data_IF_186428676058
#
_entry.id   IF_186428676058
#
_cell.length_a   1.000
_cell.length_b   1.000
_cell.length_c   1.000
_cell.angle_alpha   90.00
_cell.angle_beta   90.00
_cell.angle_gamma   90.00
#
_symmetry.space_group_name_H-M   'P 1'
#
loop_
_entity.id
_entity.type
_entity.pdbx_description
1 polymer ?
#
# COMPACT_ATOMS: atom_id res chain seq x y z
N UNK A 1 57.00 -37.59 39.73
CA UNK A 1 56.38 -37.56 38.13
C UNK A 1 55.25 -38.00 38.59
N UNK A 2 54.06 -35.86 38.10
CA UNK A 2 52.55 -36.12 37.90
C UNK A 2 52.69 -36.34 36.56
N UNK A 3 51.81 -36.52 35.61
CA UNK A 3 51.21 -36.33 34.20
C UNK A 3 50.18 -35.33 34.73
N UNK A 4 50.36 -34.45 34.09
CA UNK A 4 49.49 -33.18 33.43
C UNK A 4 48.64 -34.10 33.04
N UNK A 5 47.62 -34.06 33.56
CA UNK A 5 45.76 -34.33 32.74
C UNK A 5 45.33 -33.35 31.69
N UNK A 6 46.12 -33.41 30.55
CA UNK A 6 45.29 -32.19 29.55
C UNK A 6 44.10 -33.20 29.13
N UNK A 7 43.00 -32.33 29.09
CA UNK A 7 41.23 -32.74 29.62
C UNK A 7 41.58 -32.74 27.70
N UNK A 8 40.79 -34.16 27.33
CA UNK A 8 41.03 -34.00 25.32
C UNK A 8 39.80 -33.08 25.22
N UNK A 9 38.51 -32.96 26.09
CA UNK A 9 37.20 -32.07 26.30
C UNK A 9 37.75 -30.94 26.19
N UNK A 10 39.15 -30.19 25.86
CA UNK A 10 39.73 -28.67 25.88
C UNK A 10 39.15 -28.52 24.07
N UNK A 11 37.57 -28.10 23.95
CA UNK A 11 37.47 -27.51 22.45
C UNK A 11 37.79 -26.27 22.47
N UNK A 12 38.12 -25.71 21.41
CA UNK A 12 38.99 -24.56 21.01
C UNK A 12 37.93 -23.53 21.53
N UNK A 13 38.20 -22.28 22.41
CA UNK A 13 37.49 -21.43 22.33
C UNK A 13 36.49 -21.56 21.03
N UNK A 14 35.28 -21.87 21.02
CA UNK A 14 33.83 -21.68 19.97
C UNK A 14 34.00 -19.81 20.21
N UNK A 15 34.27 -19.14 19.59
CA UNK A 15 34.07 -17.75 18.96
C UNK A 15 32.48 -17.58 19.65
N UNK A 16 31.87 -17.64 20.72
CA UNK A 16 30.69 -16.96 21.21
C UNK A 16 30.26 -15.45 20.26
N UNK A 17 29.99 -16.17 19.26
CA UNK A 17 28.95 -15.84 18.33
C UNK A 17 28.24 -14.62 18.94
N UNK A 18 28.58 -13.55 20.18
CA UNK A 18 27.50 -12.77 20.39
C UNK A 18 26.47 -12.55 19.17
N UNK A 19 24.98 -12.98 19.45
CA UNK A 19 23.94 -12.57 18.50
C UNK A 19 24.42 -11.15 18.22
N UNK A 20 24.31 -10.81 17.25
CA UNK A 20 24.52 -9.24 16.61
C UNK A 20 23.03 -8.87 17.34
N UNK A 21 23.72 -7.43 18.34
CA UNK A 21 22.57 -7.04 18.81
C UNK A 21 21.38 -6.57 17.96
N UNK A 22 20.07 -7.02 18.20
CA UNK A 22 18.64 -6.66 17.18
C UNK A 22 18.71 -4.91 17.47
N UNK A 23 19.72 -3.89 17.34
CA UNK A 23 19.97 -2.61 17.23
C UNK A 23 20.18 -2.32 15.60
N UNK A 24 18.93 -2.23 15.04
CA UNK A 24 18.69 -1.34 13.64
C UNK A 24 19.07 -2.28 12.65
N UNK A 25 17.77 -3.17 12.64
CA UNK A 25 17.35 -4.03 11.25
C UNK A 25 15.83 -3.60 11.40
N UNK A 26 15.32 -2.68 10.42
CA UNK A 26 13.67 -2.50 9.11
C UNK A 26 13.15 -1.70 10.08
N UNK A 27 13.21 -0.45 10.30
CA UNK A 27 12.13 0.80 10.56
C UNK A 27 11.60 0.92 9.26
N UNK A 28 11.66 0.90 7.91
CA UNK A 28 11.54 0.78 6.68
C UNK A 28 10.71 -0.05 6.13
N UNK A 29 10.56 -1.51 6.56
CA UNK A 29 9.79 -2.23 5.40
C UNK A 29 8.94 -2.65 6.04
N UNK A 30 8.12 -2.03 7.44
CA UNK A 30 6.89 -2.37 7.73
C UNK A 30 6.30 -0.96 7.67
N UNK A 31 6.36 -0.08 6.74
CA UNK A 31 5.91 1.10 6.36
C UNK A 31 4.77 0.74 5.29
N UNK A 32 5.38 0.27 4.73
CA UNK A 32 4.88 -0.22 2.70
C UNK A 32 3.71 -1.04 3.00
N UNK A 33 3.64 -1.80 3.69
CA UNK A 33 2.30 -3.20 4.21
C UNK A 33 1.42 -2.03 4.62
N UNK A 34 1.77 -1.33 5.37
CA UNK A 34 0.93 -0.63 6.12
C UNK A 34 -0.25 0.61 5.00
N UNK A 35 0.82 1.39 4.91
CA UNK A 35 -0.16 2.16 3.51
C UNK A 35 -1.04 1.45 2.39
N UNK A 36 -0.03 0.52 1.61
CA UNK A 36 -0.94 -0.43 0.63
C UNK A 36 -2.24 -0.88 1.33
N UNK A 37 -2.25 -1.25 2.34
CA UNK A 37 -3.51 -2.00 3.59
C UNK A 37 -4.42 -0.50 3.49
N UNK A 38 -3.99 0.46 3.96
CA UNK A 38 -4.64 1.80 4.26
C UNK A 38 -4.91 1.82 3.23
N UNK A 39 -5.03 1.84 1.79
CA UNK A 39 -5.00 2.19 0.19
C UNK A 39 -6.32 1.42 -0.26
N UNK A 40 -6.10 0.05 0.29
CA UNK A 40 -7.25 -0.86 -0.12
C UNK A 40 -8.39 -0.66 1.09
N UNK A 41 -8.31 -0.68 2.16
CA UNK A 41 -9.39 -0.29 3.04
C UNK A 41 -10.19 1.27 2.73
N UNK A 42 -9.68 2.43 2.16
CA UNK A 42 -10.25 3.24 1.37
C UNK A 42 -10.82 2.83 -0.34
N UNK A 43 -10.16 1.73 -0.85
CA UNK A 43 -11.29 1.30 -1.64
C UNK A 43 -12.15 0.55 -1.37
N UNK A 44 -11.98 -0.48 -0.34
CA UNK A 44 -13.27 -0.84 0.08
C UNK A 44 -14.44 0.22 0.45
N UNK A 45 -13.92 1.08 1.21
CA UNK A 45 -14.81 1.81 1.83
C UNK A 45 -15.66 2.89 0.71
N UNK A 46 -15.31 3.33 -0.10
CA UNK A 46 -15.80 4.01 -1.32
C UNK A 46 -16.45 2.85 -1.88
N UNK A 47 -15.98 1.29 -2.21
CA UNK A 47 -16.91 0.74 -3.13
C UNK A 47 -18.40 0.61 -2.28
N UNK A 48 -17.84 0.16 -0.67
CA UNK A 48 -19.30 0.15 -0.03
C UNK A 48 -20.33 1.24 -0.48
N UNK A 49 -19.96 2.17 -0.27
CA UNK A 49 -20.72 3.79 -0.62
C UNK A 49 -21.42 3.80 -2.07
N UNK A 50 -20.57 3.03 -3.21
CA UNK A 50 -21.26 3.31 -3.78
C UNK A 50 -22.05 2.32 -4.22
N UNK A 51 -22.16 0.96 -3.78
CA UNK A 51 -23.22 0.31 -3.32
C UNK A 51 -24.49 0.84 -2.82
N UNK A 52 -24.29 1.04 -1.48
CA UNK A 52 -25.46 1.19 -0.61
C UNK A 52 -25.92 2.97 -1.75
N UNK A 53 -25.03 3.86 -2.57
CA UNK A 53 -25.83 4.16 -3.49
C UNK A 53 -26.88 4.19 -4.72
N UNK A 54 -26.30 2.89 -5.36
CA UNK A 54 -26.60 1.98 -6.29
C UNK A 54 -28.24 1.43 -5.40
N UNK A 55 -28.20 0.88 -4.27
CA UNK A 55 -29.38 0.42 -3.52
C UNK A 55 -30.29 1.25 -3.78
N UNK A 56 -29.88 2.55 -2.83
CA UNK A 56 -30.70 3.78 -2.81
C UNK A 56 -31.12 4.20 -3.97
N UNK A 57 -30.46 4.78 -5.13
CA UNK A 57 -30.25 5.47 -6.02
C UNK A 57 -31.27 4.79 -7.28
N UNK A 58 -31.50 3.32 -6.90
CA UNK A 58 -31.29 2.34 -8.06
C UNK A 58 -31.01 2.42 -9.25
N UNK A 59 -29.35 2.95 -9.07
CA UNK A 59 -28.60 3.17 -10.31
C UNK A 59 -27.53 1.78 -10.25
N UNK A 60 -27.39 1.47 -11.33
CA UNK A 60 -26.57 0.49 -11.87
C UNK A 60 -25.11 0.51 -11.80
N UNK A 61 -24.63 1.51 -12.52
CA UNK A 61 -23.94 2.36 -12.47
C UNK A 61 -22.79 1.95 -11.44
N UNK A 62 -23.34 2.41 -10.56
CA UNK A 62 -22.71 2.62 -9.50
C UNK A 62 -22.67 1.56 -8.62
N UNK A 63 -23.46 0.37 -9.03
CA UNK A 63 -22.87 -1.01 -8.32
C UNK A 63 -21.95 -1.80 -9.45
N UNK A 64 -21.58 -1.22 -10.68
CA UNK A 64 -20.32 -1.75 -11.53
C UNK A 64 -19.58 -0.93 -10.82
N UNK A 65 -19.36 0.41 -10.34
CA UNK A 65 -18.42 1.09 -9.76
C UNK A 65 -17.76 0.60 -8.53
N UNK A 66 -18.82 -0.04 -7.70
CA UNK A 66 -18.56 -0.67 -6.43
C UNK A 66 -17.53 -2.07 -6.65
N UNK A 67 -17.88 -2.94 -8.07
CA UNK A 67 -17.39 -4.27 -8.05
C UNK A 67 -16.13 -3.22 -8.48
N UNK A 68 -15.84 -2.63 -9.51
CA UNK A 68 -14.35 -2.34 -10.00
C UNK A 68 -13.91 -1.70 -8.74
N UNK A 69 -14.08 -1.15 -7.60
CA UNK A 69 -13.45 -0.42 -6.72
C UNK A 69 -12.89 -1.25 -5.91
N UNK A 70 -13.88 -2.84 -5.43
CA UNK A 70 -13.13 -3.49 -5.08
C UNK A 70 -12.40 -4.27 -5.45
N UNK A 71 -12.13 -4.82 -7.06
CA UNK A 71 -10.93 -4.98 -7.96
C UNK A 71 -10.07 -4.78 -7.66
N UNK A 72 -10.03 -3.28 -8.40
CA UNK A 72 -8.82 -2.73 -7.99
C UNK A 72 -8.16 -2.66 -6.80
N UNK A 73 -9.03 -1.91 -5.64
CA UNK A 73 -8.29 -2.22 -4.56
C UNK A 73 -7.80 -3.21 -4.17
N UNK A 74 -8.26 -4.77 -4.28
CA UNK A 74 -7.41 -6.04 -4.13
C UNK A 74 -6.26 -6.26 -4.92
N UNK A 75 -6.29 -5.52 -6.39
CA UNK A 75 -4.96 -5.72 -7.36
C UNK A 75 -3.84 -4.90 -6.73
N UNK A 76 -4.57 -3.45 -6.11
CA UNK A 76 -3.00 -3.00 -5.24
C UNK A 76 -2.48 -3.40 -3.97
N UNK A 77 -3.02 -4.51 -3.79
CA UNK A 77 -1.74 -5.31 -2.62
C UNK A 77 -1.01 -6.30 -3.28
N UNK A 78 -1.09 -6.38 -4.53
CA UNK A 78 0.20 -6.78 -5.41
C UNK A 78 0.87 -5.48 -5.28
N UNK A 79 2.56 -6.06 -4.82
CA UNK A 79 3.21 -5.21 -5.28
C UNK A 79 4.27 -4.67 -6.72
N UNK A 80 3.17 -4.50 -7.51
CA UNK A 80 3.75 -4.06 -8.74
C UNK A 80 3.46 -2.83 -9.01
N UNK A 81 4.15 -2.06 -10.06
CA UNK A 81 4.14 -1.23 -10.61
C UNK A 81 2.92 -0.67 -11.04
N UNK A 82 2.45 -2.17 -12.34
CA UNK A 82 1.08 -2.35 -12.53
C UNK A 82 0.05 -1.65 -12.11
N UNK A 83 0.30 -2.67 -11.27
CA UNK A 83 -1.34 -2.31 -10.08
C UNK A 83 -1.56 -0.88 -9.12
N UNK A 84 0.01 -0.51 -9.08
CA UNK A 84 -0.35 0.72 -8.59
C UNK A 84 -0.50 1.71 -9.51
N UNK A 85 -0.41 1.82 -11.12
CA UNK A 85 -0.47 2.56 -12.32
C UNK A 85 -2.03 2.01 -12.28
N UNK A 86 -2.55 1.13 -12.09
CA UNK A 86 -4.07 0.89 -12.45
C UNK A 86 -4.95 1.37 -11.13
N UNK A 87 -4.40 1.14 -9.82
CA UNK A 87 -5.33 1.62 -8.49
C UNK A 87 -5.00 3.47 -8.69
N UNK A 88 -3.83 4.53 -9.37
CA UNK A 88 -3.75 5.68 -9.71
C UNK A 88 -4.24 6.35 -10.37
N UNK A 89 -4.84 5.65 -11.87
CA UNK A 89 -5.53 5.49 -12.78
C UNK A 89 -7.08 5.74 -12.66
N UNK A 90 -7.62 4.36 -11.70
CA UNK A 90 -8.59 4.49 -11.26
C UNK A 90 -9.08 5.49 -10.40
N UNK A 91 -8.85 5.80 -9.60
CA UNK A 91 -8.84 6.93 -8.48
C UNK A 91 -8.98 7.82 -9.16
N UNK A 92 -8.09 8.35 -9.96
CA UNK A 92 -8.13 9.58 -10.99
C UNK A 92 -8.98 10.05 -11.59
N UNK A 93 -9.86 8.75 -12.50
CA UNK A 93 -11.11 8.70 -13.22
C UNK A 93 -12.14 8.63 -12.79
N UNK A 94 -12.33 8.38 -11.61
CA UNK A 94 -13.47 8.45 -10.33
C UNK A 94 -13.30 9.64 -9.99
N UNK A 95 -12.31 10.68 -9.49
CA UNK A 95 -12.18 12.00 -8.94
C UNK A 95 -12.81 12.83 -10.03
N UNK A 96 -12.33 12.47 -11.42
CA UNK A 96 -12.91 13.37 -12.49
C UNK A 96 -14.79 13.17 -12.75
N UNK A 97 -15.13 12.18 -12.96
CA UNK A 97 -16.64 11.10 -12.75
C UNK A 97 -17.15 11.77 -11.80
N UNK A 98 -16.80 11.99 -10.73
CA UNK A 98 -17.55 12.63 -9.19
C UNK A 98 -17.45 13.98 -9.96
N UNK A 99 -16.60 14.40 -10.25
CA UNK A 99 -16.62 16.22 -10.00
C UNK A 99 -17.62 16.64 -11.47
N UNK A 100 -17.62 15.94 -12.34
CA UNK A 100 -18.52 15.93 -13.30
C UNK A 100 -19.89 15.48 -12.81
N UNK A 101 -19.81 14.67 -12.28
CA UNK A 101 -21.59 14.79 -11.93
C UNK A 101 -22.09 15.42 -10.63
N UNK A 102 -21.34 16.01 -10.00
CA UNK A 102 -21.38 17.24 -9.14
C UNK A 102 -21.87 18.57 -9.66
N UNK A 103 -20.89 18.93 -10.88
CA UNK A 103 -21.30 20.05 -11.85
C UNK A 103 -22.24 19.86 -12.65
N UNK A 104 -22.68 18.66 -13.37
CA UNK A 104 -24.53 18.45 -13.85
C UNK A 104 -25.24 18.55 -12.51
N UNK A 105 -25.15 17.88 -11.61
CA UNK A 105 -26.40 17.78 -10.82
C UNK A 105 -26.75 19.20 -9.88
N UNK A 106 -25.66 19.92 -10.03
CA UNK A 106 -25.46 21.48 -9.34
C UNK A 106 -26.77 22.34 -9.63
N UNK A 107 -27.31 21.98 -10.83
CA UNK A 107 -28.09 23.12 -11.31
C UNK A 107 -29.75 22.02 -11.52
N UNK A 108 -29.53 20.84 -11.04
CA UNK A 108 -30.59 19.81 -11.55
C UNK A 108 -31.17 18.81 -10.02
N UNK A 109 -31.85 18.42 -9.87
CA UNK A 109 -31.88 17.29 -8.75
C UNK A 109 -31.17 16.61 -8.34
N UNK A 110 -30.70 16.81 -7.01
CA UNK A 110 -29.50 16.41 -6.83
C UNK A 110 -29.16 15.49 -5.71
N UNK A 111 -28.50 14.46 -6.12
CA UNK A 111 -28.93 13.41 -5.18
C UNK A 111 -28.18 13.63 -3.39
N UNK A 112 -28.36 12.90 -2.55
CA UNK A 112 -28.01 13.00 -0.89
C UNK A 112 -26.33 13.58 -1.10
N UNK A 113 -25.90 14.35 -0.84
CA UNK A 113 -24.48 14.38 -0.59
C UNK A 113 -23.77 13.69 0.11
N UNK A 114 -23.73 12.74 1.27
CA UNK A 114 -23.63 11.72 1.22
C UNK A 114 -22.66 10.87 0.44
N UNK A 115 -23.49 10.81 -0.89
CA UNK A 115 -22.96 9.41 -2.30
C UNK A 115 -22.05 10.35 -3.23
N UNK A 116 -21.85 11.58 -2.98
CA UNK A 116 -21.21 12.36 -3.76
C UNK A 116 -19.86 12.65 -3.04
N UNK A 117 -19.45 13.31 -1.74
CA UNK A 117 -18.82 13.94 -1.84
C UNK A 117 -17.74 12.84 -0.73
N UNK A 118 -18.36 11.96 0.38
CA UNK A 118 -17.32 10.80 1.02
C UNK A 118 -16.63 10.07 -0.73
N UNK A 119 -16.98 9.45 -1.49
CA UNK A 119 -16.31 8.66 -2.28
C UNK A 119 -15.37 9.84 -2.96
N UNK A 120 -15.29 11.21 -3.23
CA UNK A 120 -15.01 12.04 -4.33
C UNK A 120 -13.47 12.77 -2.71
N UNK A 121 -13.81 12.58 -1.85
CA UNK A 121 -13.01 12.62 -0.82
C UNK A 121 -11.73 11.37 -0.46
N UNK A 122 -12.50 10.46 -0.42
CA UNK A 122 -11.92 9.24 -0.45
C UNK A 122 -10.89 8.66 -1.72
N UNK A 123 -11.24 8.99 -2.46
CA UNK A 123 -10.45 8.77 -4.52
C UNK A 123 -9.23 9.81 -4.13
N UNK A 124 -9.38 11.08 -4.20
CA UNK A 124 -8.50 12.18 -3.26
C UNK A 124 -7.67 12.09 -2.30
N UNK A 125 -7.92 11.24 -1.25
CA UNK A 125 -7.10 10.39 -0.53
C UNK A 125 -6.07 9.12 -1.03
N UNK A 126 -6.54 8.55 -1.59
CA UNK A 126 -5.90 7.78 -2.47
C UNK A 126 -4.87 7.86 -3.73
N UNK A 127 -4.98 8.86 -4.33
CA UNK A 127 -4.21 9.82 -4.88
C UNK A 127 -3.43 10.06 -4.45
N UNK A 128 -3.66 11.04 -3.45
CA UNK A 128 -2.07 11.31 -2.25
C UNK A 128 -1.53 10.52 -1.59
N UNK A 129 -1.82 9.42 -1.27
CA UNK A 129 -1.30 8.10 -0.72
C UNK A 129 -0.30 7.26 -2.19
N UNK A 130 -0.78 7.07 -3.52
CA UNK A 130 -0.76 6.11 -4.26
C UNK A 130 0.96 7.13 -4.93
N UNK A 131 0.61 8.60 -4.98
CA UNK A 131 1.38 9.35 -5.43
C UNK A 131 2.99 9.28 -4.18
N UNK A 132 2.72 9.65 -2.96
CA UNK A 132 3.25 9.35 -2.32
C UNK A 132 4.23 8.42 -2.23
N UNK A 133 3.49 6.87 -1.89
CA UNK A 133 3.96 5.76 -1.88
C UNK A 133 4.97 5.56 -3.48
N UNK A 134 4.28 5.81 -4.47
CA UNK A 134 5.23 5.43 -5.78
C UNK A 134 6.46 6.54 -5.75
N UNK A 135 6.23 7.58 -5.51
CA UNK A 135 7.45 8.69 -5.15
C UNK A 135 8.75 8.05 -4.59
N UNK A 136 8.54 7.27 -3.25
CA UNK A 136 9.43 7.16 -2.08
C UNK A 136 10.26 5.79 -2.71
N UNK A 137 9.32 4.72 -3.25
CA UNK A 137 10.04 3.52 -3.90
C UNK A 137 10.23 3.35 -4.98
N UNK A 138 9.94 4.09 -6.10
CA UNK A 138 10.18 3.77 -7.26
C UNK A 138 11.24 5.38 -7.60
N UNK A 139 11.21 6.28 -7.19
CA UNK A 139 12.35 7.39 -7.84
C UNK A 139 13.27 7.76 -6.57
N UNK A 140 12.52 7.84 -5.57
CA UNK A 140 13.41 7.53 -4.53
C UNK A 140 14.21 6.97 -3.69
N UNK A 141 14.01 6.13 -3.95
CA UNK A 141 14.83 4.37 -3.67
C UNK A 141 16.37 4.44 -3.42
N UNK A 142 16.22 4.43 -1.86
CA UNK A 142 18.27 4.44 -2.03
C UNK A 142 18.89 3.52 -2.99
N UNK A 143 20.04 3.53 -4.01
CA UNK A 143 20.99 2.65 -4.76
C UNK A 143 21.66 1.89 -3.72
N UNK A 144 21.50 1.34 -2.49
CA UNK A 144 22.18 0.95 -1.30
C UNK A 144 21.80 -0.47 -1.40
N UNK A 145 21.26 -1.00 -2.69
CA UNK A 145 20.83 -2.63 -3.29
C UNK A 145 22.11 -3.03 -4.14
N UNK A 146 23.27 -1.98 -4.76
CA UNK A 146 24.19 -2.48 -5.18
C UNK A 146 25.19 -3.74 -4.35
N UNK A 147 25.14 -4.83 -4.83
CA UNK A 147 26.07 -5.93 -4.43
C UNK A 147 27.57 -5.07 -4.12
N UNK A 148 27.82 -5.22 -2.95
CA UNK A 148 29.25 -4.72 -2.63
C UNK A 148 29.61 -6.14 -3.61
N UNK A 149 30.34 -5.71 -4.39
CA UNK A 149 31.25 -6.71 -5.27
C UNK A 149 32.50 -6.95 -4.25
N UNK A 150 32.70 -8.70 -3.69
CA UNK A 150 33.39 -8.64 -3.06
C UNK A 150 34.65 -8.66 -3.49
N UNK A 151 35.29 -7.79 -2.46
CA UNK A 151 36.58 -7.30 -2.60
C UNK A 151 37.60 -8.14 -2.72
N UNK A 152 37.88 -8.83 -3.99
CA UNK A 152 38.93 -10.15 -3.91
C UNK A 152 40.28 -9.39 -3.43
N UNK A 153 41.28 -9.83 -2.73
CA UNK A 153 42.22 -10.02 -2.48
C UNK A 153 42.69 -8.48 -1.58
#
# INVERSE_FOLDING_TARGET
>A
MHPSSENPFQSPAVLEQIPPRPSEIDSTDDSMPALVALTWMFFLFAATIHAMASVYLRDISLGVAAIVSCGVGFAILYPSVLTWGLGLSYSFLMVLVMLALSAITYVGPRPPVIFEMPPLVLYLLIVFLLFQTSRRYYFDAPKHLEPKEPVES
#
